data_IF_596459933458
#
_entry.id   IF_596459933458
#
_cell.length_a   1.000
_cell.length_b   1.000
_cell.length_c   1.000
_cell.angle_alpha   90.00
_cell.angle_beta   90.00
_cell.angle_gamma   90.00
#
_symmetry.space_group_name_H-M   'P 1'
#
loop_
_entity.id
_entity.type
_entity.pdbx_description
1 polymer ?
#
# COMPACT_ATOMS: atom_id res chain seq x y z
N UNK A 1 -1.85 -16.48 13.54
CA UNK A 1 -2.31 -15.73 11.81
C UNK A 1 -2.41 -16.41 11.13
N UNK A 2 -3.52 -16.38 10.41
CA UNK A 2 -4.18 -17.17 9.09
C UNK A 2 -3.81 -16.28 7.58
N UNK A 3 -3.31 -16.96 7.48
CA UNK A 3 -2.58 -16.64 5.37
C UNK A 3 -2.65 -17.73 4.38
N UNK A 4 -3.61 -17.29 3.77
CA UNK A 4 -3.42 -18.48 2.08
C UNK A 4 -4.12 -20.12 2.84
N UNK A 5 -5.23 -19.70 3.40
CA UNK A 5 -5.32 -21.56 4.25
C UNK A 5 -4.75 -21.50 5.56
N UNK A 6 -3.09 -21.42 4.96
CA UNK A 6 -2.68 -22.06 6.65
C UNK A 6 -2.95 -21.02 8.29
N UNK A 7 -2.53 -21.85 8.98
CA UNK A 7 -2.79 -20.93 10.09
C UNK A 7 -1.39 -21.05 10.90
N UNK A 8 -1.32 -19.94 11.25
CA UNK A 8 0.16 -20.21 12.13
C UNK A 8 0.33 -19.72 13.55
N UNK A 9 1.04 -19.77 14.39
CA UNK A 9 1.41 -19.70 15.75
C UNK A 9 1.15 -17.94 15.94
N UNK A 10 2.17 -17.40 15.33
CA UNK A 10 2.64 -16.17 15.51
C UNK A 10 3.10 -15.73 13.62
N UNK A 11 2.93 -14.46 13.37
CA UNK A 11 3.34 -13.96 12.51
C UNK A 11 5.12 -14.26 11.95
N UNK A 12 6.04 -14.41 12.77
CA UNK A 12 7.13 -15.04 12.84
C UNK A 12 7.56 -16.54 12.47
N UNK A 13 6.26 -17.36 13.35
CA UNK A 13 5.96 -18.87 12.20
C UNK A 13 5.41 -18.94 10.73
N UNK A 14 4.47 -18.22 10.33
CA UNK A 14 4.37 -17.38 8.79
C UNK A 14 5.55 -17.14 8.24
N UNK A 15 6.15 -16.07 9.25
CA UNK A 15 7.45 -15.76 8.00
C UNK A 15 8.23 -16.75 7.67
N UNK A 16 8.73 -17.64 8.26
CA UNK A 16 10.02 -18.44 8.04
C UNK A 16 9.38 -19.76 7.52
N UNK A 17 8.02 -20.02 7.15
CA UNK A 17 7.49 -21.19 6.45
C UNK A 17 7.08 -20.64 5.02
N UNK A 18 6.69 -19.43 5.02
CA UNK A 18 7.18 -19.02 3.48
C UNK A 18 8.56 -18.66 3.11
N UNK A 19 9.57 -18.22 3.85
CA UNK A 19 10.34 -18.01 3.28
C UNK A 19 11.43 -19.30 2.87
N UNK A 20 11.11 -20.45 3.52
CA UNK A 20 11.37 -21.51 2.98
C UNK A 20 10.93 -21.95 1.83
N UNK A 21 9.43 -21.80 1.32
CA UNK A 21 8.79 -21.92 0.42
C UNK A 21 9.60 -21.05 -1.08
N UNK A 22 9.88 -19.61 -0.36
CA UNK A 22 10.50 -18.89 -1.33
C UNK A 22 11.71 -19.34 -1.80
N UNK A 23 12.42 -20.09 -0.94
CA UNK A 23 14.20 -20.36 -0.95
C UNK A 23 13.84 -21.64 -2.08
N UNK A 24 12.70 -22.63 -2.00
CA UNK A 24 13.04 -23.46 -2.91
C UNK A 24 12.20 -22.85 -4.09
N UNK A 25 11.66 -22.03 -4.42
CA UNK A 25 11.16 -21.17 -5.97
C UNK A 25 12.17 -20.78 -6.71
N UNK A 26 13.39 -20.11 -5.84
CA UNK A 26 14.85 -19.47 -5.99
C UNK A 26 15.49 -20.50 -7.09
N UNK A 27 15.16 -22.01 -6.62
CA UNK A 27 16.28 -22.74 -7.26
C UNK A 27 15.52 -23.47 -8.44
N UNK A 28 14.55 -23.05 -9.00
CA UNK A 28 13.72 -22.94 -9.96
C UNK A 28 14.55 -22.34 -11.08
N UNK A 29 14.90 -22.99 -12.34
CA UNK A 29 15.56 -21.92 -13.27
C UNK A 29 14.33 -20.94 -14.31
N UNK A 30 13.35 -21.64 -14.45
CA UNK A 30 11.90 -20.99 -15.09
C UNK A 30 11.43 -19.63 -14.59
N UNK A 31 11.48 -19.82 -13.02
CA UNK A 31 11.11 -18.83 -12.14
C UNK A 31 12.04 -17.52 -11.94
N UNK A 32 13.19 -17.72 -12.53
CA UNK A 32 13.98 -16.69 -12.39
C UNK A 32 14.24 -16.08 -14.05
N UNK A 33 13.54 -16.97 -14.77
CA UNK A 33 13.27 -16.39 -16.09
C UNK A 33 12.44 -15.13 -16.26
N UNK A 34 11.64 -15.34 -15.31
CA UNK A 34 10.32 -13.99 -15.33
C UNK A 34 11.00 -12.81 -15.93
N UNK A 35 10.34 -11.93 -16.51
CA UNK A 35 10.73 -11.08 -17.10
C UNK A 35 10.75 -9.85 -15.57
N UNK A 36 12.20 -8.97 -15.11
CA UNK A 36 11.99 -7.89 -14.31
C UNK A 36 12.48 -8.67 -13.21
N UNK A 37 12.89 -9.99 -13.47
CA UNK A 37 14.11 -10.75 -11.98
C UNK A 37 15.08 -10.11 -11.27
N UNK A 38 15.20 -10.22 -10.43
CA UNK A 38 16.33 -8.88 -9.52
C UNK A 38 17.76 -9.45 -10.07
N UNK A 39 18.52 -8.66 -10.27
CA UNK A 39 20.12 -8.86 -9.91
C UNK A 39 20.52 -9.20 -8.41
N UNK A 40 21.12 -10.34 -7.77
CA UNK A 40 21.32 -10.36 -6.54
C UNK A 40 21.17 -11.72 -6.11
N UNK A 41 22.04 -12.30 -4.90
CA UNK A 41 21.90 -13.40 -4.40
C UNK A 41 20.42 -14.12 -4.04
N UNK A 42 20.28 -15.24 -3.46
CA UNK A 42 19.16 -15.56 -3.03
C UNK A 42 18.95 -15.02 -1.44
N UNK A 43 20.04 -14.62 -0.76
CA UNK A 43 20.17 -14.60 0.48
C UNK A 43 19.95 -12.87 0.89
N UNK A 44 20.11 -11.83 -0.13
CA UNK A 44 19.43 -10.73 -0.18
C UNK A 44 18.60 -10.70 -0.71
N UNK A 45 17.50 -11.33 -1.76
CA UNK A 45 16.19 -11.78 -1.83
C UNK A 45 15.11 -11.59 -0.98
N UNK A 46 15.60 -13.25 0.00
CA UNK A 46 15.16 -13.35 0.85
C UNK A 46 15.21 -12.27 2.36
N UNK A 47 16.25 -11.80 2.75
CA UNK A 47 16.47 -10.74 3.48
C UNK A 47 15.67 -9.50 3.74
N UNK A 48 15.41 -9.19 1.85
CA UNK A 48 14.92 -7.94 1.61
C UNK A 48 13.38 -8.55 1.67
N UNK A 49 12.69 -9.78 1.63
CA UNK A 49 11.30 -10.40 1.11
C UNK A 49 10.49 -10.51 3.15
N UNK A 50 9.34 -10.40 2.91
CA UNK A 50 8.63 -10.84 4.14
C UNK A 50 7.43 -11.71 3.18
N UNK A 51 7.66 -13.10 2.52
CA UNK A 51 6.49 -13.64 2.21
C UNK A 51 5.79 -14.28 2.70
N UNK A 52 4.18 -14.06 2.22
CA UNK A 52 3.79 -14.22 0.80
C UNK A 52 3.50 -12.75 0.73
N UNK A 53 3.09 -11.88 1.54
CA UNK A 53 2.67 -10.53 0.74
C UNK A 53 3.60 -9.58 0.59
N UNK A 54 5.30 -10.07 0.48
CA UNK A 54 5.97 -9.19 -0.43
C UNK A 54 6.92 -9.72 -0.90
N UNK A 55 7.74 -9.90 -1.84
CA UNK A 55 9.29 -10.47 -2.07
C UNK A 55 9.53 -9.42 -2.86
N UNK A 56 11.15 -9.69 -2.91
CA UNK A 56 12.00 -8.54 -3.49
C UNK A 56 12.49 -9.35 -5.14
N UNK A 57 11.36 -9.75 -5.44
CA UNK A 57 11.36 -10.58 -6.86
C UNK A 57 9.94 -10.99 -7.14
N UNK A 58 9.50 -11.38 -8.26
CA UNK A 58 8.30 -11.70 -9.05
C UNK A 58 7.31 -12.91 -7.61
N UNK A 59 6.21 -12.07 -7.22
CA UNK A 59 6.01 -12.65 -6.42
C UNK A 59 4.82 -14.05 -7.00
N UNK A 60 5.31 -14.91 -6.51
CA UNK A 60 4.80 -16.63 -6.47
C UNK A 60 3.34 -16.55 -5.79
N UNK A 61 3.10 -16.20 -5.26
CA UNK A 61 1.73 -15.96 -4.26
C UNK A 61 0.08 -15.16 -4.90
N UNK A 62 0.72 -14.18 -5.39
CA UNK A 62 -0.20 -13.45 -6.19
C UNK A 62 -1.65 -13.87 -6.72
N UNK A 63 -1.47 -14.58 -7.21
CA UNK A 63 -2.50 -15.58 -7.98
C UNK A 63 -3.65 -16.57 -6.99
N UNK A 64 -2.60 -16.72 -5.94
CA UNK A 64 -3.64 -17.20 -4.43
C UNK A 64 -4.22 -16.13 -3.57
N UNK A 65 -3.44 -15.22 -3.61
CA UNK A 65 -4.14 -13.79 -3.23
C UNK A 65 -5.52 -13.59 -3.76
N UNK A 66 -5.26 -13.46 -4.95
CA UNK A 66 -6.53 -12.77 -6.13
C UNK A 66 -7.79 -14.10 -5.69
N UNK A 67 -7.40 -15.23 -5.89
CA UNK A 67 -8.43 -16.30 -5.60
C UNK A 67 -8.83 -16.15 -4.01
N UNK A 68 -8.31 -16.24 -2.67
CA UNK A 68 -8.89 -15.90 -1.91
C UNK A 68 -9.75 -14.17 -1.51
N UNK A 69 -9.16 -13.38 -2.15
CA UNK A 69 -10.17 -12.42 -2.08
C UNK A 69 -11.30 -12.13 -2.96
N UNK A 70 -10.95 -12.56 -3.93
CA UNK A 70 -12.32 -12.86 -4.99
C UNK A 70 -13.30 -13.75 -4.36
N UNK A 71 -12.74 -15.15 -3.82
CA UNK A 71 -13.74 -15.92 -2.99
C UNK A 71 -14.29 -14.69 -1.67
N UNK A 72 -14.01 -13.64 -1.27
CA UNK A 72 -14.80 -12.81 -0.18
C UNK A 72 -15.72 -11.92 -0.71
N UNK A 73 -15.54 -11.84 -1.74
CA UNK A 73 -16.67 -10.71 -2.64
C UNK A 73 -18.01 -11.65 -2.23
N UNK A 74 -19.03 -10.05 -2.06
CA UNK A 74 -20.58 -11.03 -2.24
C UNK A 74 -21.06 -10.99 -3.44
N UNK A 75 -21.89 -12.22 -3.92
CA UNK A 75 -22.48 -12.55 -4.55
C UNK A 75 -22.85 -11.55 -5.62
N UNK A 76 -22.89 -11.01 -7.07
CA UNK A 76 -23.16 -9.63 -7.71
C UNK A 76 -24.97 -10.46 -8.16
N UNK A 77 -25.82 -9.46 -7.94
CA UNK A 77 -27.15 -9.71 -8.68
C UNK A 77 -27.41 -10.36 -10.19
N UNK A 78 -28.17 -11.15 -10.72
CA UNK A 78 -28.84 -11.55 -11.90
C UNK A 78 -28.44 -10.60 -12.98
N UNK A 79 -27.54 -10.43 -13.79
CA UNK A 79 -27.93 -9.19 -14.88
C UNK A 79 -27.05 -8.11 -14.89
N UNK A 80 -26.38 -8.42 -12.96
CA UNK A 80 -25.47 -7.46 -13.09
C UNK A 80 -24.18 -6.67 -14.20
N UNK A 81 -24.33 -5.77 -14.59
CA UNK A 81 -23.66 -5.03 -15.60
C UNK A 81 -22.48 -3.94 -14.80
N UNK A 82 -21.33 -3.63 -15.09
CA UNK A 82 -20.62 -2.81 -14.60
C UNK A 82 -20.69 -1.62 -15.33
N UNK A 83 -21.20 -0.46 -14.77
CA UNK A 83 -21.16 0.61 -15.36
C UNK A 83 -20.56 1.57 -14.71
N UNK A 84 -19.91 2.62 -14.98
CA UNK A 84 -19.25 4.16 -14.44
C UNK A 84 -19.05 4.99 -15.78
N UNK A 85 -19.21 6.19 -15.14
CA UNK A 85 -19.33 7.47 -16.20
C UNK A 85 -17.70 7.55 -16.04
N UNK A 86 -17.17 8.50 -17.22
CA UNK A 86 -15.85 8.96 -17.31
C UNK A 86 -15.54 9.72 -16.05
N UNK A 87 -14.18 9.76 -15.21
CA UNK A 87 -14.04 10.50 -14.08
C UNK A 87 -13.56 11.41 -14.35
N UNK A 88 -13.13 12.38 -14.15
CA UNK A 88 -11.30 13.26 -13.88
C UNK A 88 -11.68 14.18 -12.64
N UNK A 89 -10.78 14.40 -11.88
CA UNK A 89 -10.40 14.92 -11.00
C UNK A 89 -8.75 15.38 -10.97
N UNK A 90 -8.30 16.70 -10.00
CA UNK A 90 -7.32 17.32 -10.04
C UNK A 90 -6.26 16.09 -9.16
N UNK A 91 -5.53 16.10 -10.01
CA UNK A 91 -4.49 15.12 -9.51
C UNK A 91 -3.28 15.81 -8.37
N UNK A 92 -3.54 16.94 -7.98
CA UNK A 92 -2.69 17.93 -7.23
C UNK A 92 -2.87 17.97 -5.73
N UNK A 93 -4.29 17.27 -5.59
CA UNK A 93 -5.12 17.67 -4.16
C UNK A 93 -4.02 16.29 -3.24
N UNK A 94 -3.84 16.77 -1.81
CA UNK A 94 -3.08 16.36 -0.89
C UNK A 94 -1.90 16.87 -0.94
N UNK A 95 -1.03 17.22 -1.44
CA UNK A 95 0.37 17.76 -2.22
C UNK A 95 0.64 18.43 -0.42
N UNK A 96 0.42 18.91 -0.19
CA UNK A 96 0.91 19.27 1.62
C UNK A 96 0.47 17.98 2.86
N UNK A 97 -0.29 17.11 2.43
CA UNK A 97 -0.58 16.28 2.96
C UNK A 97 0.91 15.46 3.79
N UNK A 98 0.67 15.39 5.15
CA UNK A 98 1.99 14.48 5.96
C UNK A 98 2.65 13.53 5.31
N UNK A 99 1.41 12.50 5.09
CA UNK A 99 1.86 11.31 4.52
C UNK A 99 2.48 11.22 3.03
N UNK A 100 1.94 11.88 2.25
CA UNK A 100 2.61 12.50 1.15
C UNK A 100 4.01 12.92 1.00
N UNK A 101 4.11 13.84 2.25
CA UNK A 101 5.59 14.34 2.31
C UNK A 101 6.75 13.62 3.04
N UNK A 102 5.83 12.43 3.49
CA UNK A 102 7.22 11.71 4.74
C UNK A 102 8.09 11.26 3.69
N UNK A 103 8.39 11.10 2.33
CA UNK A 103 9.34 10.61 1.50
C UNK A 103 9.13 11.46 0.15
N UNK A 104 10.25 11.48 -0.41
CA UNK A 104 10.51 12.12 -1.47
C UNK A 104 10.82 10.68 -2.84
N UNK A 105 9.58 11.15 -4.08
CA UNK A 105 9.56 9.77 -5.01
C UNK A 105 9.20 11.24 -6.54
N UNK A 106 9.87 10.89 -7.28
CA UNK A 106 10.05 12.17 -8.67
C UNK A 106 8.46 11.49 -9.04
N UNK A 107 7.38 10.48 -8.93
CA UNK A 107 6.84 10.22 -10.14
C UNK A 107 5.39 10.23 -9.13
N UNK A 108 5.61 10.32 -7.74
CA UNK A 108 4.30 10.25 -6.88
C UNK A 108 2.86 11.17 -6.72
N UNK A 109 2.29 10.76 -6.82
CA UNK A 109 0.55 10.94 -6.96
C UNK A 109 -0.12 11.60 -5.32
N UNK A 110 -0.91 11.90 -4.99
CA UNK A 110 -0.87 12.00 -3.62
C UNK A 110 -2.32 11.35 -3.22
N UNK A 111 -2.01 10.40 -2.91
CA UNK A 111 -2.81 9.36 -2.22
C UNK A 111 -4.44 9.97 -1.87
N UNK A 112 -4.94 11.09 -1.64
CA UNK A 112 -6.20 11.62 -1.88
C UNK A 112 -6.22 12.02 -3.30
N UNK A 113 -5.84 12.19 -4.09
CA UNK A 113 -6.25 12.23 -5.59
C UNK A 113 -6.88 10.51 -6.41
N UNK A 114 -5.70 10.06 -5.86
CA UNK A 114 -6.39 8.33 -6.19
C UNK A 114 -7.40 8.11 -5.51
N UNK A 115 -7.59 8.31 -4.11
CA UNK A 115 -8.66 8.01 -3.57
C UNK A 115 -10.16 8.42 -4.13
N UNK A 116 -9.61 9.91 -4.87
CA UNK A 116 -11.18 9.93 -5.57
C UNK A 116 -11.38 9.22 -6.78
N UNK A 117 -10.07 8.20 -7.77
CA UNK A 117 -10.21 7.40 -8.59
C UNK A 117 -10.86 6.22 -8.04
N UNK A 118 -10.32 5.70 -6.86
CA UNK A 118 -10.56 4.42 -6.56
C UNK A 118 -12.28 4.96 -6.09
N UNK A 119 -12.38 5.41 -5.22
CA UNK A 119 -14.19 5.48 -5.02
C UNK A 119 -14.93 5.38 -5.77
N UNK A 120 -14.88 6.10 -6.83
CA UNK A 120 -15.42 6.19 -8.02
C UNK A 120 -15.56 4.82 -8.64
N UNK A 121 -14.62 4.45 -8.94
CA UNK A 121 -14.28 3.10 -9.97
C UNK A 121 -15.00 1.62 -8.78
N UNK A 122 -14.45 1.69 -7.79
CA UNK A 122 -14.65 0.31 -6.86
C UNK A 122 -15.68 0.18 -6.25
N UNK A 123 -15.73 -1.00 -5.56
CA UNK A 123 -16.59 -0.97 -4.33
C UNK A 123 -15.70 -1.44 -3.10
N UNK A 124 -15.93 -1.36 -2.03
CA UNK A 124 -15.54 -2.34 -0.70
C UNK A 124 -15.06 -3.82 -1.05
N UNK A 125 -13.84 -3.87 -0.99
CA UNK A 125 -12.90 -4.89 -1.43
C UNK A 125 -13.06 -5.42 -2.89
N UNK A 126 -13.40 -4.66 -3.77
CA UNK A 126 -12.86 -5.02 -5.22
C UNK A 126 -11.17 -4.86 -4.97
N UNK A 127 -10.63 -5.03 -5.91
CA UNK A 127 -9.02 -4.94 -6.30
C UNK A 127 -8.56 -4.07 -7.22
N UNK A 128 -7.72 -3.40 -7.09
CA UNK A 128 -7.07 -2.23 -7.36
C UNK A 128 -5.41 -2.85 -7.97
N UNK A 129 -5.50 -2.97 -9.23
CA UNK A 129 -3.87 -3.01 -9.82
C UNK A 129 -3.07 -2.05 -9.75
N UNK A 130 -1.87 -1.91 -9.40
CA UNK A 130 -0.84 -0.39 -10.08
C UNK A 130 0.33 -1.33 -10.93
N UNK A 131 0.41 -1.42 -11.95
CA UNK A 131 1.53 -1.73 -12.33
C UNK A 131 2.76 -1.13 -12.44
N UNK A 132 2.66 0.31 -12.06
CA UNK A 132 3.35 1.04 -12.09
C UNK A 132 3.65 1.49 -10.38
N UNK A 133 3.54 1.32 -9.25
CA UNK A 133 3.14 1.87 -8.62
C UNK A 133 4.32 2.60 -7.26
N UNK A 134 5.44 3.09 -7.84
CA UNK A 134 6.23 3.57 -7.18
C UNK A 134 6.54 3.21 -6.17
N UNK A 135 6.46 4.57 -4.80
CA UNK A 135 6.23 3.96 -3.60
C UNK A 135 4.79 3.27 -2.85
N UNK A 136 3.93 2.93 -3.89
CA UNK A 136 3.03 2.74 -3.38
C UNK A 136 1.36 3.13 -2.67
N UNK A 137 1.49 4.54 -3.14
CA UNK A 137 0.60 5.53 -3.24
C UNK A 137 -1.14 5.22 -2.88
N UNK A 138 -0.96 4.34 -4.46
CA UNK A 138 -2.29 3.65 -4.59
C UNK A 138 -2.71 2.35 -3.47
N UNK A 139 -1.96 1.55 -3.48
CA UNK A 139 -2.15 0.90 -2.11
C UNK A 139 -2.74 1.53 -0.70
N UNK A 140 -2.23 2.49 -0.60
CA UNK A 140 -2.52 3.84 0.74
C UNK A 140 -3.85 4.00 0.39
N UNK A 141 -4.12 5.22 -0.94
CA UNK A 141 -5.89 5.08 -0.93
C UNK A 141 -6.08 4.03 -1.07
N UNK A 142 -5.98 2.85 -1.44
CA UNK A 142 -6.65 2.03 -1.57
C UNK A 142 -7.37 1.13 0.34
N UNK A 143 -6.45 1.55 1.09
CA UNK A 143 -6.63 1.00 2.60
C UNK A 143 -7.77 2.35 3.30
N UNK A 144 -7.25 3.78 2.35
CA UNK A 144 -7.70 5.03 3.41
C UNK A 144 -9.22 4.99 2.63
N UNK A 145 -9.63 4.65 1.64
CA UNK A 145 -11.01 4.64 1.00
C UNK A 145 -12.50 3.58 2.31
N UNK A 146 -11.49 3.05 3.57
CA UNK A 146 -12.05 2.91 4.51
C UNK A 146 -11.93 3.93 6.01
N UNK A 147 -11.58 4.64 5.74
CA UNK A 147 -11.18 5.43 6.50
C UNK A 147 -12.39 6.37 6.54
N UNK A 148 -13.25 6.58 7.16
CA UNK A 148 -13.86 7.11 7.40
C UNK A 148 -13.76 9.12 7.33
N UNK A 149 -12.70 9.73 8.57
CA UNK A 149 -12.15 10.70 8.74
C UNK A 149 -10.93 11.27 7.40
N UNK A 150 -10.71 10.29 6.85
CA UNK A 150 -9.92 10.86 5.30
C UNK A 150 -11.00 11.05 4.17
N UNK A 151 -11.68 9.91 4.37
CA UNK A 151 -13.06 10.16 3.22
C UNK A 151 -14.12 11.81 3.62
N UNK A 152 -14.11 12.15 4.42
CA UNK A 152 -14.50 13.21 4.84
C UNK A 152 -13.33 14.38 4.70
N UNK A 153 -12.24 14.20 4.99
CA UNK A 153 -11.35 15.01 4.17
C UNK A 153 -11.37 15.95 2.95
N UNK A 154 -12.03 14.79 1.83
CA UNK A 154 -12.14 14.62 0.54
C UNK A 154 -13.12 15.83 0.26
N UNK A 155 -13.94 16.28 1.44
CA UNK A 155 -14.80 16.80 1.27
C UNK A 155 -16.97 15.91 0.76
N UNK A 156 -16.68 14.89 0.89
CA UNK A 156 -17.42 14.30 0.90
C UNK A 156 -18.43 14.11 2.56
N UNK A 157 -19.76 13.50 2.46
CA UNK A 157 -20.28 13.11 3.54
C UNK A 157 -20.39 11.50 4.15
N UNK A 158 -20.28 10.73 4.93
CA UNK A 158 -20.39 9.27 5.10
C UNK A 158 -21.58 9.45 6.05
N UNK A 159 -22.50 8.32 5.81
CA UNK A 159 -23.61 7.96 6.70
C UNK A 159 -23.57 6.81 7.11
N UNK A 160 -23.95 6.70 8.63
CA UNK A 160 -24.04 5.40 9.69
C UNK A 160 -23.84 4.18 8.71
N UNK A 161 -24.43 3.86 7.73
CA UNK A 161 -24.43 2.82 6.61
C UNK A 161 -22.93 3.01 5.78
N UNK A 162 -21.80 3.70 5.84
CA UNK A 162 -21.27 3.69 5.03
C UNK A 162 -21.52 4.30 3.83
N UNK A 163 -22.75 4.94 3.49
CA UNK A 163 -23.16 5.15 2.60
C UNK A 163 -21.98 6.49 1.83
N UNK A 164 -21.48 6.42 1.49
CA UNK A 164 -20.65 8.34 0.86
C UNK A 164 -21.05 8.33 -0.27
N UNK A 165 -21.61 10.50 -0.06
CA UNK A 165 -22.61 10.99 -0.39
C UNK A 165 -21.10 12.11 -0.89
N UNK A 166 -21.77 12.53 -2.12
CA UNK A 166 -21.18 13.74 -2.93
C UNK A 166 -22.32 15.03 -3.22
N UNK A 167 -21.75 15.72 -3.10
CA UNK A 167 -22.48 17.24 -3.35
C UNK A 167 -22.53 17.28 -4.81
N UNK A 168 -23.50 17.70 -5.59
CA UNK A 168 -23.66 17.85 -7.31
C UNK A 168 -24.56 19.01 -6.96
N UNK A 169 -24.70 19.47 -8.33
CA UNK A 169 -25.68 20.48 -8.74
C UNK A 169 -26.86 20.07 -8.95
N UNK A 170 -28.29 20.03 -9.10
CA UNK A 170 -29.35 19.97 -9.59
C UNK A 170 -29.28 20.68 -11.16
N UNK A 171 -30.65 20.21 -11.57
CA UNK A 171 -31.37 21.01 -12.97
C UNK A 171 -31.55 22.25 -12.52
N UNK A 172 -31.72 22.67 -11.44
CA UNK A 172 -32.71 24.18 -10.66
C UNK A 172 -31.33 24.92 -10.88
N UNK A 173 -29.87 24.09 -10.33
CA UNK A 173 -29.13 24.85 -10.11
C UNK A 173 -28.61 24.71 -8.31
N UNK A 174 -28.85 24.31 -7.46
CA UNK A 174 -29.57 23.55 -6.22
C UNK A 174 -28.67 22.86 -5.86
N UNK A 175 -27.63 22.60 -4.79
CA UNK A 175 -27.05 21.56 -4.51
C UNK A 175 -27.48 20.59 -3.13
N UNK A 176 -27.40 19.23 -3.94
CA UNK A 176 -28.11 18.08 -3.56
C UNK A 176 -27.39 17.11 -3.31
N UNK A 177 -27.36 16.08 -2.25
CA UNK A 177 -26.75 15.32 -1.79
C UNK A 177 -27.26 14.22 -2.12
N UNK A 178 -25.77 13.29 -3.25
CA UNK A 178 -26.52 11.98 -3.68
C UNK A 178 -25.36 10.80 -3.51
N UNK A 179 -25.89 9.43 -3.61
CA UNK A 179 -25.07 8.51 -3.08
C UNK A 179 -23.99 8.23 -4.19
N UNK A 180 -22.54 8.20 -4.18
CA UNK A 180 -21.68 8.33 -4.64
C UNK A 180 -21.02 6.82 -4.70
N UNK A 181 -20.85 6.54 -4.01
CA UNK A 181 -19.36 4.94 -3.13
C UNK A 181 -20.12 4.23 -1.80
N UNK A 182 -19.33 3.37 -1.25
CA UNK A 182 -19.67 2.79 -0.56
C UNK A 182 -17.90 2.58 0.57
N UNK A 183 -18.09 3.41 1.91
CA UNK A 183 -16.95 3.22 2.92
C UNK A 183 -16.60 2.02 2.73
N UNK A 184 -15.48 1.60 3.11
CA UNK A 184 -14.63 0.74 3.33
C UNK A 184 -13.19 0.15 2.22
N UNK A 185 -12.39 -0.68 2.70
CA UNK A 185 -10.91 -0.84 2.57
C UNK A 185 -10.95 -1.86 0.69
N UNK A 186 -10.33 -1.28 -0.04
CA UNK A 186 -10.16 -1.84 -1.09
C UNK A 186 -8.51 -2.52 -1.34
N UNK A 187 -8.73 -3.68 -1.99
CA UNK A 187 -7.80 -4.77 -2.09
C UNK A 187 -6.62 -3.67 -2.85
N UNK A 188 -5.12 -4.26 -3.03
CA UNK A 188 -4.10 -3.56 -3.66
C UNK A 188 -3.32 -4.59 -4.08
N UNK A 189 -2.24 -4.95 -5.43
CA UNK A 189 -1.74 -5.60 -6.34
C UNK A 189 -0.81 -4.66 -6.61
N UNK A 190 0.14 -4.53 -6.09
CA UNK A 190 1.15 -3.37 -6.01
C UNK A 190 2.67 -3.71 -7.09
N UNK A 191 2.77 -3.05 -8.44
CA UNK A 191 3.96 -3.86 -9.11
C UNK A 191 4.85 -2.46 -9.69
N UNK A 192 5.87 -2.87 -9.25
CA UNK A 192 6.90 -2.16 -9.93
C UNK A 192 8.37 -2.46 -10.59
N UNK A 193 8.74 -2.39 -11.44
CA UNK A 193 10.58 -2.71 -11.87
C UNK A 193 11.58 -2.03 -10.99
N UNK A 194 11.36 -1.22 -9.96
CA UNK A 194 12.35 -0.92 -9.22
C UNK A 194 12.13 -1.59 -7.79
N UNK A 195 12.86 -2.25 -6.79
CA UNK A 195 13.07 -3.10 -6.30
C UNK A 195 13.07 -1.94 -5.09
N UNK A 196 13.73 -0.95 -5.20
CA UNK A 196 13.81 0.22 -4.36
C UNK A 196 12.33 0.85 -4.07
N UNK A 197 11.66 0.44 -4.85
CA UNK A 197 10.29 1.60 -4.62
C UNK A 197 9.77 0.19 -4.26
N UNK A 198 9.23 -0.67 -4.85
CA UNK A 198 8.30 -2.06 -4.18
C UNK A 198 8.96 -2.25 -2.60
N UNK A 199 9.88 -1.89 -2.34
CA UNK A 199 10.31 -2.20 -0.61
C UNK A 199 9.57 -0.67 -0.53
N UNK A 200 9.78 0.26 -0.59
CA UNK A 200 9.18 1.51 0.26
C UNK A 200 7.97 1.34 0.29
N UNK A 201 6.89 0.87 -1.04
CA UNK A 201 5.34 0.54 -1.08
C UNK A 201 5.38 -0.11 0.13
N UNK A 202 6.03 -1.76 -0.24
CA UNK A 202 5.43 -2.45 1.31
C UNK A 202 5.46 -2.18 2.55
N UNK A 203 6.72 -1.31 2.68
CA UNK A 203 7.22 -0.94 4.31
C UNK A 203 5.84 0.48 4.96
N UNK A 204 5.74 1.21 3.39
CA UNK A 204 4.32 2.47 3.83
C UNK A 204 3.04 1.64 3.57
N UNK A 205 2.84 0.35 3.11
CA UNK A 205 1.52 0.33 3.28
C UNK A 205 1.46 -0.99 4.03
N UNK A 206 2.46 -1.17 5.12
CA UNK A 206 2.08 -2.08 6.52
C UNK A 206 2.44 -1.84 7.40
N UNK A 207 0.74 -2.04 8.41
CA UNK A 207 1.18 -1.51 9.53
C UNK A 207 2.30 -1.65 10.13
N UNK A 208 2.89 -0.65 11.28
CA UNK A 208 3.57 -1.74 12.57
C UNK A 208 3.48 -0.64 13.24
N UNK A 209 4.27 -1.03 14.43
CA UNK A 209 3.85 -0.98 16.03
C UNK A 209 4.91 -0.01 15.78
N UNK A 210 4.17 1.20 16.33
CA UNK A 210 4.73 2.86 16.97
C UNK A 210 6.06 2.51 17.36
N UNK A 211 5.48 1.94 19.01
CA UNK A 211 6.41 2.17 19.96
C UNK A 211 7.29 1.38 19.65
N UNK A 212 7.81 0.12 18.98
CA UNK A 212 8.24 -0.42 18.75
C UNK A 212 10.18 0.21 17.81
N UNK A 213 8.85 0.51 16.60
CA UNK A 213 10.19 1.07 15.77
C UNK A 213 10.43 2.41 16.55
N UNK A 214 9.82 3.16 16.97
CA UNK A 214 10.23 4.67 17.87
C UNK A 214 11.64 3.59 18.56
N UNK A 215 11.41 2.96 19.09
CA UNK A 215 12.92 2.39 19.93
C UNK A 215 14.14 1.79 19.50
N UNK A 216 13.88 1.04 18.09
CA UNK A 216 14.79 0.55 17.81
C UNK A 216 15.46 1.74 16.66
N UNK A 217 14.57 2.70 16.23
CA UNK A 217 14.93 3.86 15.51
C UNK A 217 15.84 4.24 16.68
N UNK A 218 15.15 5.05 17.34
CA UNK A 218 16.42 5.71 18.55
C UNK A 218 17.96 4.58 18.70
N UNK A 219 17.30 3.51 19.11
CA UNK A 219 18.77 2.19 19.22
C UNK A 219 19.85 2.58 18.24
N UNK A 220 19.28 1.97 17.06
CA UNK A 220 20.47 2.75 15.83
C UNK A 220 20.94 3.62 15.37
N UNK A 221 20.30 5.27 16.16
CA UNK A 221 20.45 6.53 16.21
C UNK A 221 21.81 6.75 16.72
N UNK A 222 22.00 6.04 18.36
CA UNK A 222 22.74 5.90 19.10
C UNK A 222 23.70 5.10 18.95
N UNK A 223 23.47 4.10 18.01
CA UNK A 223 24.85 3.43 17.83
C UNK A 223 25.69 3.92 16.59
N UNK A 224 25.06 4.80 15.59
CA UNK A 224 25.38 5.52 14.78
C UNK A 224 25.95 6.54 15.30
N UNK A 225 25.98 7.63 16.23
CA UNK A 225 26.44 8.15 17.07
C UNK A 225 27.32 7.85 17.01
N UNK A 226 27.42 6.89 17.84
CA UNK A 226 28.78 6.32 18.88
C UNK A 226 29.60 6.21 17.93
N UNK A 227 29.48 5.87 16.78
CA UNK A 227 30.66 5.10 15.87
C UNK A 227 31.17 6.49 14.54
N UNK A 228 29.81 7.34 14.56
CA UNK A 228 30.47 8.67 13.17
C UNK A 228 29.78 9.75 13.64
N UNK A 229 29.71 10.24 14.87
CA UNK A 229 29.43 11.43 15.56
C UNK A 229 30.52 12.35 15.04
N UNK A 230 31.47 11.82 15.53
CA UNK A 230 32.65 12.69 14.92
C UNK A 230 32.84 13.23 13.68
N UNK A 231 31.79 12.98 13.11
CA UNK A 231 31.82 13.42 11.54
C UNK A 231 31.56 14.97 12.02
N UNK A 232 30.15 15.10 12.63
CA UNK A 232 29.46 16.07 12.76
C UNK A 232 29.80 17.15 13.97
N UNK A 233 30.85 16.84 15.03
CA UNK A 233 31.71 17.54 15.56
C UNK A 233 32.29 18.79 14.85
N UNK A 234 32.12 19.93 15.50
CA UNK A 234 33.19 20.69 15.11
C UNK A 234 34.20 21.53 16.72
N UNK A 235 35.23 22.15 16.70
CA UNK A 235 35.75 22.75 17.44
C UNK A 235 35.46 23.91 17.33
N UNK A 236 34.79 24.38 18.43
CA UNK A 236 34.69 25.85 18.43
C UNK A 236 35.98 26.62 18.64
N UNK A 237 36.05 28.07 18.62
CA UNK A 237 37.03 29.09 18.46
C UNK A 237 37.48 28.97 20.00
N UNK A 238 36.52 28.70 21.49
CA UNK A 238 36.64 28.71 22.54
C UNK A 238 37.38 26.92 23.07
N UNK A 239 37.86 25.79 22.03
CA UNK A 239 37.88 24.87 22.43
C UNK A 239 37.14 23.84 23.18
N UNK A 240 35.89 24.12 22.82
CA UNK A 240 34.83 23.45 23.55
C UNK A 240 34.23 22.56 22.38
#
# INVERSE_FOLDING_TARGET
VTCLGLTFENDGTRRAHFTEELRKKLQDPEFRKIEGFPIGTDEDILNLSDPPYYTACPNPWIADFIAEWEAQKPEQPEGYHYHREPFAADVSEGKNDPIYNAHSYHTKVPHKAIMRYILHYTQPGDIVFDGFCGTGMTGLAAQLCGDKDEVISLGYQVKPDGTILQEETDEDGKKVWRSFSKLGVRKAILNDLSSAATFIAYNYNTPGEVSEFSKKARNTLKSIEKDLGWMYETKHKDGR
#
